data_IF_992053337503
#
_entry.id   IF_992053337503
#
_cell.length_a   1.000
_cell.length_b   1.000
_cell.length_c   1.000
_cell.angle_alpha   90.00
_cell.angle_beta   90.00
_cell.angle_gamma   90.00
#
_symmetry.space_group_name_H-M   'P 1'
#
loop_
_entity.id
_entity.type
_entity.pdbx_description
1 polymer ?
#
# COMPACT_ATOMS: atom_id res chain seq x y z
N UNK A 1 -20.07 24.55 -20.20
CA UNK A 1 -19.28 23.80 -20.08
C UNK A 1 -18.80 23.14 -18.79
N UNK A 2 -19.46 22.61 -17.93
CA UNK A 2 -19.40 21.93 -16.56
C UNK A 2 -17.88 21.13 -16.48
N UNK A 3 -16.91 21.49 -15.59
CA UNK A 3 -15.67 20.75 -15.76
C UNK A 3 -16.67 19.17 -14.86
N UNK A 4 -15.67 18.40 -15.85
CA UNK A 4 -15.80 16.92 -15.38
C UNK A 4 -15.50 16.93 -13.70
N UNK A 5 -16.59 16.19 -13.16
CA UNK A 5 -16.62 15.48 -11.75
C UNK A 5 -15.32 14.87 -11.48
N UNK A 6 -13.79 14.81 -11.32
CA UNK A 6 -12.44 15.00 -11.03
C UNK A 6 -13.00 13.90 -10.22
N UNK A 7 -13.18 14.23 -9.05
CA UNK A 7 -13.80 13.91 -7.61
C UNK A 7 -14.41 11.94 -8.05
N UNK A 8 -15.49 12.04 -9.07
CA UNK A 8 -16.01 10.45 -9.50
C UNK A 8 -14.78 9.65 -10.44
N UNK A 9 -14.33 10.70 -10.79
CA UNK A 9 -13.48 9.92 -12.17
C UNK A 9 -11.91 9.20 -11.25
N UNK A 10 -11.99 10.13 -10.17
CA UNK A 10 -11.04 9.10 -9.15
C UNK A 10 -11.59 8.02 -8.34
N UNK A 11 -13.13 8.21 -7.93
CA UNK A 11 -13.56 6.91 -7.78
C UNK A 11 -13.67 5.92 -8.29
N UNK A 12 -13.43 5.57 -9.92
CA UNK A 12 -13.68 4.78 -10.44
C UNK A 12 -12.81 4.19 -10.80
N UNK A 13 -11.05 4.65 -10.06
CA UNK A 13 -9.76 3.86 -10.92
C UNK A 13 -9.30 3.32 -9.86
N UNK A 14 -10.14 1.97 -9.75
CA UNK A 14 -9.28 0.75 -9.13
C UNK A 14 -9.92 -0.73 -9.32
N UNK A 15 -9.03 -1.16 -9.89
CA UNK A 15 -9.65 -2.85 -10.58
C UNK A 15 -8.60 -3.66 -10.14
N UNK A 16 -7.64 -3.00 -9.05
CA UNK A 16 -7.01 -4.22 -8.11
C UNK A 16 -6.94 -4.02 -6.62
N UNK A 17 -7.11 -5.48 -5.97
CA UNK A 17 -7.44 -4.65 -4.55
C UNK A 17 -6.05 -4.97 -3.71
N UNK A 18 -5.87 -3.90 -3.50
CA UNK A 18 -4.72 -3.09 -2.06
C UNK A 18 -4.43 -4.14 -1.40
N UNK A 19 -3.49 -5.06 -1.29
CA UNK A 19 -2.87 -5.99 -0.65
C UNK A 19 -1.83 -5.43 0.42
N UNK A 20 -1.13 -6.61 1.33
CA UNK A 20 -0.12 -5.61 1.78
C UNK A 20 0.73 -5.65 1.61
N UNK A 21 1.17 -6.85 0.60
CA UNK A 21 2.28 -6.97 -0.38
C UNK A 21 2.69 -5.87 -0.80
N UNK A 22 1.12 -4.88 -1.71
CA UNK A 22 1.36 -3.61 -2.29
C UNK A 22 1.53 -2.77 -1.64
N UNK A 23 1.27 -2.50 -0.24
CA UNK A 23 1.78 -1.05 0.33
C UNK A 23 3.14 -1.79 1.01
N UNK A 24 3.18 -2.72 1.44
CA UNK A 24 4.65 -3.06 1.31
C UNK A 24 5.69 -2.37 0.50
N UNK A 25 5.41 -2.66 -1.08
CA UNK A 25 6.39 -2.24 -2.05
C UNK A 25 6.24 -0.78 -1.97
N UNK A 26 5.25 -0.70 -2.08
CA UNK A 26 4.82 1.16 -1.61
C UNK A 26 5.53 2.40 -1.20
N UNK A 27 5.40 1.47 0.20
CA UNK A 27 6.63 2.07 1.28
C UNK A 27 7.63 1.47 1.03
N UNK A 28 8.30 0.80 0.47
CA UNK A 28 9.82 0.65 0.64
C UNK A 28 10.14 1.40 -0.55
N UNK A 29 9.78 1.75 -1.50
CA UNK A 29 9.60 2.61 -2.78
C UNK A 29 9.84 4.15 -2.36
N UNK A 30 8.80 4.36 -1.79
CA UNK A 30 8.95 5.51 -1.03
C UNK A 30 10.00 5.82 -0.05
N UNK A 31 10.11 4.73 0.72
CA UNK A 31 11.57 5.10 1.48
C UNK A 31 12.69 4.88 0.91
N UNK A 32 12.66 4.38 -0.22
CA UNK A 32 14.23 4.31 -0.98
C UNK A 32 14.18 5.59 -1.50
N UNK A 33 13.09 6.84 -1.95
CA UNK A 33 13.59 8.15 -2.41
C UNK A 33 14.35 8.99 -1.57
N UNK A 34 13.94 8.67 -0.11
CA UNK A 34 14.84 9.68 0.98
C UNK A 34 16.15 8.81 0.76
N UNK A 35 16.49 7.79 0.84
CA UNK A 35 17.91 7.56 0.61
C UNK A 35 18.68 7.82 -0.58
N UNK A 36 17.73 7.67 -1.38
CA UNK A 36 18.55 8.12 -2.68
C UNK A 36 18.61 9.63 -2.90
N UNK A 37 17.58 10.84 -2.47
CA UNK A 37 17.59 12.02 -2.60
C UNK A 37 19.29 12.73 -1.87
N UNK A 38 19.42 11.95 -0.78
CA UNK A 38 20.80 12.21 0.03
C UNK A 38 21.89 11.77 -1.05
N UNK A 39 21.76 10.56 -1.29
CA UNK A 39 23.04 9.83 -2.30
C UNK A 39 23.09 10.89 -3.21
N UNK A 40 21.98 11.06 -3.99
CA UNK A 40 22.38 12.36 -5.21
C UNK A 40 22.98 13.24 -4.85
N UNK A 41 23.00 14.20 -3.77
CA UNK A 41 23.46 14.99 -3.17
C UNK A 41 25.15 15.01 -2.47
N UNK A 42 25.03 13.53 -1.96
CA UNK A 42 26.68 13.48 -1.55
C UNK A 42 27.09 13.03 -2.58
N UNK A 43 27.01 12.46 -3.74
CA UNK A 43 27.81 12.13 -4.96
C UNK A 43 28.46 13.03 -5.87
N UNK A 44 27.26 13.78 -5.88
CA UNK A 44 27.20 15.51 -6.70
C UNK A 44 28.52 15.75 -6.33
N UNK A 45 28.69 16.14 -4.50
CA UNK A 45 29.67 16.81 -3.82
C UNK A 45 31.10 15.93 -3.86
N UNK A 46 31.38 14.98 -4.39
CA UNK A 46 32.28 13.67 -4.28
C UNK A 46 33.30 14.28 -5.59
N UNK A 47 32.20 14.34 -6.66
CA UNK A 47 32.20 14.41 -7.77
C UNK A 47 32.91 15.90 -8.29
N UNK A 48 32.34 16.47 -7.63
CA UNK A 48 32.87 17.71 -7.24
C UNK A 48 34.19 18.38 -6.78
N UNK A 49 34.39 17.50 -5.87
CA UNK A 49 35.97 17.09 -5.03
C UNK A 49 36.94 16.57 -6.29
N UNK A 50 36.31 15.97 -7.62
CA UNK A 50 37.43 15.05 -8.21
C UNK A 50 37.36 13.61 -8.36
N UNK A 51 36.21 13.14 -7.38
CA UNK A 51 36.53 11.85 -7.08
C UNK A 51 35.79 11.10 -8.38
N UNK A 52 36.34 10.42 -9.25
CA UNK A 52 36.16 10.38 -10.65
C UNK A 52 34.44 9.12 -10.69
N UNK A 53 34.62 8.09 -9.73
CA UNK A 53 33.44 7.05 -9.82
C UNK A 53 31.85 7.66 -9.26
N UNK A 54 32.06 8.55 -8.34
CA UNK A 54 31.30 9.46 -8.01
C UNK A 54 30.11 10.24 -8.82
N UNK A 55 30.15 10.72 -9.90
CA UNK A 55 29.48 10.84 -11.02
C UNK A 55 28.60 9.72 -11.62
N UNK A 56 29.21 9.16 -12.14
CA UNK A 56 28.37 7.98 -12.32
C UNK A 56 27.51 7.50 -10.91
N UNK A 57 27.19 7.42 -9.67
CA UNK A 57 27.05 6.84 -8.64
C UNK A 57 25.77 7.91 -8.61
N UNK A 58 25.89 8.84 -8.66
CA UNK A 58 25.32 10.17 -8.36
C UNK A 58 24.45 10.07 -9.54
N UNK A 59 24.29 9.96 -11.08
CA UNK A 59 23.24 9.36 -11.99
C UNK A 59 22.60 8.59 -12.22
N UNK A 60 23.31 6.98 -11.69
CA UNK A 60 22.48 5.91 -10.89
C UNK A 60 20.90 5.97 -9.95
N UNK A 61 21.96 6.81 -8.54
CA UNK A 61 21.09 7.53 -7.74
C UNK A 61 19.30 8.26 -8.23
N UNK A 62 20.08 9.51 -9.37
CA UNK A 62 19.26 9.93 -9.83
C UNK A 62 17.92 9.14 -10.84
N UNK A 63 18.82 8.50 -11.68
CA UNK A 63 17.78 7.72 -12.01
C UNK A 63 16.61 6.72 -11.15
N UNK A 64 17.37 6.12 -10.58
CA UNK A 64 16.61 5.38 -9.44
C UNK A 64 15.40 6.01 -8.58
N UNK A 65 15.81 7.02 -8.10
CA UNK A 65 14.74 8.35 -7.59
C UNK A 65 13.57 8.53 -8.60
N UNK A 66 14.07 9.03 -9.59
CA UNK A 66 13.02 9.38 -11.12
C UNK A 66 12.15 8.41 -11.48
N UNK A 67 12.23 7.07 -11.47
CA UNK A 67 11.92 5.61 -11.45
C UNK A 67 10.52 5.26 -10.58
N UNK A 68 11.30 5.58 -9.36
CA UNK A 68 10.37 5.09 -8.08
C UNK A 68 9.72 6.06 -8.01
N UNK A 69 9.70 7.26 -8.10
CA UNK A 69 8.71 8.55 -7.88
C UNK A 69 7.48 8.28 -9.26
N UNK A 70 7.65 7.91 -10.27
CA UNK A 70 7.11 8.34 -11.66
C UNK A 70 5.86 6.53 -11.12
N UNK A 71 6.98 5.59 -10.81
CA UNK A 71 6.15 4.49 -10.06
C UNK A 71 5.34 4.43 -9.58
N UNK A 72 5.30 5.18 -8.31
CA UNK A 72 4.23 5.44 -7.51
C UNK A 72 3.15 6.22 -7.72
N UNK A 73 3.31 7.13 -8.99
CA UNK A 73 2.20 8.10 -9.63
C UNK A 73 1.31 7.41 -10.59
N UNK A 74 2.16 6.75 -11.38
CA UNK A 74 0.90 6.04 -12.37
C UNK A 74 0.93 4.34 -11.64
N UNK A 75 -0.38 4.27 -12.62
CA UNK A 75 -0.64 2.52 -12.27
C UNK A 75 0.49 1.40 -13.25
N UNK A 76 1.51 0.96 -13.00
CA UNK A 76 2.21 0.28 -13.52
C UNK A 76 2.78 -0.77 -12.64
N UNK A 77 2.82 -1.77 -12.90
CA UNK A 77 3.74 -3.39 -12.89
C UNK A 77 3.00 -3.49 -11.32
N UNK A 78 1.63 -2.84 -11.25
CA UNK A 78 1.15 -3.72 -10.20
C UNK A 78 0.77 -2.89 -8.80
N UNK A 79 1.67 -1.33 -9.20
CA UNK A 79 1.00 -0.66 -8.29
C UNK A 79 -0.15 0.58 -8.66
N UNK A 80 -0.88 0.31 -7.74
CA UNK A 80 -2.27 1.42 -8.10
C UNK A 80 -1.73 2.81 -8.24
N UNK A 81 -0.72 3.15 -8.54
CA UNK A 81 -0.67 4.83 -8.27
C UNK A 81 -1.15 5.47 -7.12
N UNK A 82 -1.71 6.84 -7.44
CA UNK A 82 -2.46 7.85 -6.19
C UNK A 82 -3.68 7.08 -5.99
N UNK A 83 -4.17 6.58 -5.09
CA UNK A 83 -5.04 5.69 -5.08
C UNK A 83 -6.31 6.33 -4.02
N UNK A 84 -5.71 7.52 -3.01
CA UNK A 84 -6.31 7.71 -2.08
C UNK A 84 -6.43 9.34 -1.62
N UNK A 85 -7.38 10.23 -1.46
CA UNK A 85 -7.29 11.73 -1.26
C UNK A 85 -6.34 12.62 -0.58
N UNK A 86 -5.67 11.50 0.28
CA UNK A 86 -4.54 11.83 1.12
C UNK A 86 -3.46 12.18 0.25
N UNK A 87 -2.94 11.49 -0.35
CA UNK A 87 -1.91 10.88 -1.67
C UNK A 87 -2.13 12.27 -2.60
N UNK A 88 -3.35 12.34 -2.84
CA UNK A 88 -3.75 13.23 -3.87
C UNK A 88 -3.72 14.28 -3.33
N UNK A 89 -4.18 14.94 -2.39
CA UNK A 89 -3.64 16.17 -1.58
C UNK A 89 -2.19 16.96 -1.50
N UNK A 90 -1.26 15.41 -1.12
CA UNK A 90 0.02 15.47 -1.04
C UNK A 90 1.25 15.94 -2.18
N UNK A 91 0.37 15.14 -3.05
CA UNK A 91 1.00 15.63 -4.32
C UNK A 91 0.85 16.56 -5.11
N UNK A 92 -0.24 16.58 -5.37
CA UNK A 92 -1.02 17.33 -6.47
C UNK A 92 -1.85 18.79 -5.73
N UNK A 93 -2.01 19.04 -3.89
CA UNK A 93 -2.42 19.51 -3.46
C UNK A 93 -1.73 20.91 -3.45
N UNK A 94 -2.05 21.87 -1.87
CA UNK A 94 -1.04 23.09 -1.72
C UNK A 94 0.30 22.48 -1.31
N UNK A 95 0.74 21.58 -1.11
CA UNK A 95 2.28 21.32 -0.73
C UNK A 95 2.84 20.89 -2.12
N UNK A 96 2.36 20.67 -2.85
CA UNK A 96 2.45 20.43 -4.09
C UNK A 96 4.06 19.45 -4.41
N UNK A 97 3.42 18.52 -4.04
CA UNK A 97 5.02 17.56 -3.29
C UNK A 97 5.62 16.86 -4.73
N UNK A 98 4.65 16.89 -5.88
CA UNK A 98 5.26 16.23 -7.25
C UNK A 98 6.12 17.43 -7.60
N UNK A 99 5.89 18.36 -7.87
CA UNK A 99 5.92 19.31 -8.63
C UNK A 99 7.45 19.66 -7.57
N UNK A 100 7.71 20.10 -6.39
CA UNK A 100 8.84 20.26 -5.69
C UNK A 100 9.80 18.79 -6.21
N UNK A 101 9.46 17.66 -5.92
CA UNK A 101 10.14 16.34 -6.28
C UNK A 101 10.63 16.40 -7.64
N UNK A 102 10.02 16.50 -8.79
CA UNK A 102 10.59 16.57 -10.07
C UNK A 102 11.56 18.02 -10.62
N UNK A 103 11.46 19.29 -9.80
CA UNK A 103 12.21 20.18 -9.31
C UNK A 103 13.85 20.03 -8.81
N UNK A 104 13.56 19.30 -7.46
CA UNK A 104 14.51 18.70 -6.78
C UNK A 104 15.45 17.66 -8.14
N UNK A 105 14.90 16.75 -8.84
CA UNK A 105 15.30 16.00 -9.92
C UNK A 105 16.03 16.66 -10.86
N UNK A 106 15.34 17.36 -11.42
CA UNK A 106 15.71 18.35 -12.35
C UNK A 106 17.09 19.34 -11.86
N UNK A 107 16.88 19.90 -11.07
CA UNK A 107 18.26 20.46 -10.03
C UNK A 107 19.23 19.71 -10.16
N UNK A 108 19.36 18.48 -9.78
CA UNK A 108 19.66 17.62 -9.51
C UNK A 108 21.05 16.88 -11.16
N UNK A 109 19.69 16.96 -11.99
CA UNK A 109 20.80 16.66 -13.43
C UNK A 109 21.22 18.31 -13.87
N UNK A 110 20.19 18.73 -13.85
CA UNK A 110 21.41 20.26 -14.46
C UNK A 110 22.98 20.24 -13.49
N UNK A 111 22.77 19.91 -11.98
CA UNK A 111 24.28 19.64 -11.15
C UNK A 111 25.08 19.04 -11.87
N UNK A 112 24.05 17.59 -11.78
CA UNK A 112 24.98 16.54 -12.52
C UNK A 112 25.95 16.65 -14.02
N UNK A 113 24.96 17.68 -15.07
CA UNK A 113 25.71 18.00 -16.43
C UNK A 113 26.98 18.62 -16.20
N UNK A 114 26.74 19.92 -15.37
CA UNK A 114 27.50 20.86 -15.20
C UNK A 114 28.53 20.30 -14.84
N UNK A 115 28.92 19.07 -13.97
CA UNK A 115 29.85 19.06 -12.97
C UNK A 115 30.87 18.00 -14.55
N UNK A 116 29.69 17.17 -15.15
CA UNK A 116 30.32 16.07 -16.27
C UNK A 116 31.00 17.45 -17.14
N UNK A 117 30.50 18.65 -17.35
CA UNK A 117 31.42 19.51 -18.50
C UNK A 117 32.64 20.33 -17.82
N UNK A 118 32.55 19.96 -16.75
CA UNK A 118 33.20 20.86 -15.92
C UNK A 118 32.90 23.25 -15.95
N UNK A 119 31.85 22.90 -16.12
CA UNK A 119 31.40 24.00 -16.19
C UNK A 119 31.55 25.04 -14.83
N UNK A 120 31.87 26.44 -14.81
CA UNK A 120 32.09 27.20 -13.96
C UNK A 120 30.76 27.54 -12.70
N UNK A 121 29.07 27.29 -13.14
CA UNK A 121 28.27 27.06 -12.64
C UNK A 121 27.88 26.08 -11.61
N UNK A 122 28.73 24.52 -11.71
CA UNK A 122 28.69 23.37 -10.98
C UNK A 122 28.65 23.78 -9.54
N UNK A 123 29.42 24.43 -8.80
CA UNK A 123 29.51 25.11 -7.44
C UNK A 123 28.26 25.51 -6.93
N UNK A 124 27.83 26.27 -7.94
CA UNK A 124 26.75 27.30 -7.48
C UNK A 124 25.24 26.22 -7.48
N UNK A 125 24.75 25.55 -8.76
CA UNK A 125 23.86 24.41 -8.69
C UNK A 125 23.73 23.15 -7.82
N UNK A 126 25.26 23.02 -7.04
CA UNK A 126 25.62 22.27 -6.71
C UNK A 126 25.36 22.93 -4.39
N UNK A 127 25.68 24.05 -4.42
CA UNK A 127 25.12 24.37 -3.22
C UNK A 127 23.43 24.77 -3.08
N UNK A 128 22.51 24.97 -3.75
CA UNK A 128 21.39 24.75 -4.38
C UNK A 128 20.55 23.59 -3.92
N UNK A 129 20.97 22.74 -4.92
CA UNK A 129 21.03 21.53 -4.76
C UNK A 129 21.25 20.94 -3.05
N UNK A 130 21.65 21.15 -2.39
CA UNK A 130 22.44 21.40 -0.78
C UNK A 130 21.00 21.86 -0.13
N UNK A 131 20.78 23.21 -0.78
CA UNK A 131 19.80 23.80 0.20
C UNK A 131 18.50 23.50 -0.09
N UNK A 132 17.76 22.60 -1.25
CA UNK A 132 16.88 21.61 -1.61
C UNK A 132 16.80 20.33 -0.53
N UNK A 133 17.86 20.10 -0.43
CA UNK A 133 17.44 18.76 0.14
C UNK A 133 16.93 18.42 1.33
N UNK A 134 17.15 19.12 2.28
CA UNK A 134 15.98 18.99 3.25
C UNK A 134 14.59 19.53 3.42
N UNK A 135 14.02 20.66 2.46
CA UNK A 135 13.00 20.52 2.20
C UNK A 135 12.59 19.43 1.35
N UNK A 136 13.15 18.70 0.27
CA UNK A 136 12.91 17.46 -0.22
C UNK A 136 12.55 16.44 0.52
N UNK A 137 13.28 16.38 1.61
CA UNK A 137 13.11 15.07 2.48
C UNK A 137 12.07 15.37 3.48
N UNK A 138 11.41 16.95 3.95
CA UNK A 138 10.51 16.54 4.33
C UNK A 138 8.65 15.84 3.39
N UNK A 139 9.50 16.58 2.70
CA UNK A 139 8.08 16.29 1.53
C UNK A 139 8.57 14.75 1.15
N UNK A 140 9.14 13.91 0.98
CA UNK A 140 9.03 12.74 1.15
C UNK A 140 9.22 11.60 2.29
N UNK A 141 9.21 12.66 3.53
CA UNK A 141 8.83 11.75 4.66
C UNK A 141 7.32 11.92 4.90
N UNK A 142 6.78 13.07 4.42
CA UNK A 142 5.44 13.40 4.68
C UNK A 142 4.45 12.25 3.85
N UNK A 143 5.06 12.19 2.57
CA UNK A 143 4.16 11.28 1.57
C UNK A 143 4.48 9.64 2.11
N UNK A 144 5.55 9.65 2.81
CA UNK A 144 5.51 8.16 3.44
C UNK A 144 4.98 7.64 4.29
N UNK A 145 4.73 8.96 5.24
CA UNK A 145 3.85 8.41 6.58
C UNK A 145 2.51 8.57 5.82
N UNK A 146 1.68 8.99 4.61
CA UNK A 146 0.58 8.65 4.73
C UNK A 146 0.31 6.87 3.91
N UNK A 147 1.35 6.50 3.34
CA UNK A 147 1.64 5.44 2.54
C UNK A 147 1.73 4.05 3.74
N UNK A 148 1.82 4.58 5.03
CA UNK A 148 2.39 3.82 6.35
C UNK A 148 0.97 3.52 7.20
N UNK A 149 0.00 4.71 7.13
CA UNK A 149 -1.08 4.96 7.89
C UNK A 149 -2.20 4.08 6.36
N UNK A 150 -2.22 4.44 5.57
CA UNK A 150 -2.94 3.85 4.68
C UNK A 150 -2.73 2.37 4.60
N UNK A 151 -1.91 1.82 4.93
CA UNK A 151 -1.60 0.55 4.98
C UNK A 151 -2.01 0.00 6.56
N UNK A 152 -1.99 1.08 7.63
CA UNK A 152 -2.22 0.32 9.05
C UNK A 152 -3.73 0.40 9.15
N UNK A 153 -4.43 1.64 8.44
CA UNK A 153 -6.01 1.21 8.00
C UNK A 153 -6.24 0.12 7.49
N UNK A 154 -6.17 0.11 6.01
CA UNK A 154 -6.21 -1.25 5.49
C UNK A 154 -6.30 -2.53 5.94
N UNK A 155 -5.28 -2.72 7.08
CA UNK A 155 -4.71 -3.97 7.86
C UNK A 155 -5.91 -4.02 9.18
N UNK A 156 -6.64 -2.79 9.61
CA UNK A 156 -7.74 -2.71 10.61
C UNK A 156 -8.29 -3.08 10.14
N UNK A 157 -9.13 -2.46 8.75
CA UNK A 157 -10.39 -2.90 8.04
C UNK A 157 -10.26 -4.25 7.94
N UNK A 158 -9.73 -5.02 7.31
CA UNK A 158 -9.31 -6.65 7.27
C UNK A 158 -9.34 -7.11 8.20
N UNK A 159 -9.07 -6.69 9.21
CA UNK A 159 -9.20 -7.50 10.31
C UNK A 159 -10.46 -7.27 11.16
N UNK A 160 -11.52 -6.49 11.40
CA UNK A 160 -12.32 -5.57 11.02
C UNK A 160 -13.31 -6.68 9.90
N UNK A 161 -13.19 -6.57 8.88
CA UNK A 161 -14.09 -7.59 8.01
C UNK A 161 -14.20 -8.80 8.46
N UNK A 162 -12.48 -9.91 8.64
CA UNK A 162 -12.61 -11.27 8.88
C UNK A 162 -13.22 -11.60 9.67
N UNK A 163 -13.78 -10.51 11.03
CA UNK A 163 -13.92 -10.82 12.52
C UNK A 163 -15.74 -10.90 12.35
N UNK A 164 -16.11 -9.93 11.33
CA UNK A 164 -17.33 -9.93 10.55
C UNK A 164 -17.75 -10.88 10.38
N UNK A 165 -17.18 -11.47 8.98
CA UNK A 165 -17.67 -12.99 8.61
C UNK A 165 -17.25 -14.28 9.63
N UNK A 166 -16.46 -14.35 10.45
CA UNK A 166 -16.81 -14.94 11.34
C UNK A 166 -17.95 -15.38 12.09
N UNK A 167 -18.73 -14.50 12.73
CA UNK A 167 -19.63 -13.87 13.14
C UNK A 167 -20.71 -14.49 12.74
N UNK A 168 -20.51 -13.84 11.31
CA UNK A 168 -21.85 -14.34 10.74
C UNK A 168 -21.95 -15.98 10.35
N UNK A 169 -20.84 -16.48 10.37
CA UNK A 169 -20.21 -18.28 10.01
C UNK A 169 -21.19 -19.09 11.74
N UNK A 170 -20.93 -18.52 12.85
CA UNK A 170 -21.23 -18.45 14.14
C UNK A 170 -23.08 -19.02 14.35
N UNK A 171 -23.23 -18.02 13.37
CA UNK A 171 -24.66 -17.62 13.76
C UNK A 171 -25.50 -18.85 12.55
N UNK A 172 -25.24 -18.78 11.55
CA UNK A 172 -25.31 -19.54 10.71
C UNK A 172 -25.14 -20.89 11.39
N UNK A 173 -23.96 -21.32 12.07
CA UNK A 173 -23.61 -22.59 12.73
C UNK A 173 -25.14 -22.42 13.43
N UNK A 174 -25.05 -21.72 14.17
CA UNK A 174 -25.87 -21.88 15.55
C UNK A 174 -27.33 -22.30 15.32
N UNK A 175 -28.11 -21.70 14.01
CA UNK A 175 -29.34 -22.12 13.43
C UNK A 175 -29.21 -23.34 12.96
N UNK A 176 -28.28 -23.48 12.09
CA UNK A 176 -28.19 -24.85 11.47
C UNK A 176 -28.63 -26.01 12.94
N UNK A 177 -27.40 -25.62 13.78
CA UNK A 177 -27.53 -26.99 14.68
C UNK A 177 -28.86 -26.91 15.36
N UNK A 178 -29.60 -25.69 15.48
CA UNK A 178 -30.94 -26.01 16.10
C UNK A 178 -31.97 -26.45 14.73
N UNK A 179 -31.55 -26.12 13.81
CA UNK A 179 -32.67 -27.20 12.87
C UNK A 179 -32.39 -28.70 12.71
N UNK A 180 -30.96 -28.81 12.97
CA UNK A 180 -30.70 -30.21 13.45
C UNK A 180 -30.90 -31.02 14.73
N UNK A 181 -31.34 -30.17 15.83
CA UNK A 181 -32.22 -30.61 16.81
C UNK A 181 -33.42 -30.75 16.86
N UNK A 182 -34.11 -29.84 16.00
CA UNK A 182 -35.54 -30.13 15.90
C UNK A 182 -35.40 -30.96 14.96
N UNK A 183 -34.90 -31.26 14.02
CA UNK A 183 -35.21 -32.93 13.14
C UNK A 183 -34.87 -33.89 13.87
N UNK A 184 -33.79 -33.77 14.51
CA UNK A 184 -34.25 -35.52 15.59
C UNK A 184 -34.90 -35.31 16.43
N UNK A 185 -36.04 -34.26 16.98
CA UNK A 185 -37.17 -34.47 18.12
C UNK A 185 -38.13 -35.16 17.38
N UNK A 186 -38.33 -34.33 15.93
CA UNK A 186 -38.87 -34.76 14.76
C UNK A 186 -39.12 -36.28 13.80
N UNK A 187 -37.85 -36.77 14.26
CA UNK A 187 -37.46 -38.02 13.69
C UNK A 187 -37.57 -38.90 15.24
N UNK A 188 -36.97 -38.89 15.78
CA UNK A 188 -37.74 -39.44 16.90
C UNK A 188 -39.38 -39.85 17.30
N UNK A 189 -39.95 -38.40 17.09
CA UNK A 189 -41.33 -38.76 17.40
C UNK A 189 -42.02 -39.37 15.86
N UNK A 190 -41.64 -39.58 14.96
CA UNK A 190 -42.35 -40.05 13.34
C UNK A 190 -41.63 -41.84 13.79
N UNK A 191 -41.07 -42.24 14.98
CA UNK A 191 -41.03 -43.65 14.67
C UNK A 191 -40.20 -44.16 13.38
N UNK A 192 -40.10 -45.34 13.05
CA UNK A 192 -39.94 -45.97 12.10
C UNK A 192 -39.78 -44.92 10.74
N UNK A 193 -40.34 -44.54 10.72
CA UNK A 193 -40.72 -42.77 9.29
C UNK A 193 -39.96 -42.24 9.56
N UNK A 194 -39.03 -41.58 10.48
CA UNK A 194 -38.10 -40.46 11.02
C UNK A 194 -36.26 -41.09 10.73
N UNK A 195 -36.02 -42.70 10.37
CA UNK A 195 -34.90 -42.94 10.94
C UNK A 195 -33.82 -42.36 9.65
N UNK A 196 -34.88 -42.08 8.42
CA UNK A 196 -34.03 -41.46 7.62
C UNK A 196 -33.47 -39.31 7.72
N UNK A 197 -34.77 -39.19 8.51
CA UNK A 197 -34.06 -38.11 8.83
C UNK A 197 -33.21 -38.04 10.47
N UNK A 198 -33.59 -38.64 11.09
CA UNK A 198 -32.35 -38.54 11.93
C UNK A 198 -30.97 -38.72 11.83
N UNK A 199 -30.37 -39.47 10.79
CA UNK A 199 -29.04 -39.84 10.15
C UNK A 199 -28.74 -38.33 9.43
N UNK A 200 -29.97 -37.61 8.81
CA UNK A 200 -29.23 -36.46 8.22
C UNK A 200 -28.74 -35.61 8.89
N UNK A 201 -29.68 -35.52 10.41
CA UNK A 201 -30.08 -34.29 11.58
C UNK A 201 -28.41 -34.47 11.56
N UNK A 202 -27.93 -36.09 12.02
CA UNK A 202 -26.80 -36.44 12.60
C UNK A 202 -25.70 -36.09 12.08
N UNK A 203 -25.41 -36.07 10.60
CA UNK A 203 -24.52 -35.86 9.90
C UNK A 203 -24.44 -33.85 9.98
N UNK A 204 -25.38 -33.33 9.83
CA UNK A 204 -25.33 -31.71 9.72
C UNK A 204 -24.75 -31.28 11.36
N UNK A 205 -25.30 -31.85 12.68
CA UNK A 205 -24.91 -31.67 14.14
C UNK A 205 -23.02 -32.29 13.45
N UNK A 206 -22.51 -32.79 12.80
CA UNK A 206 -21.03 -33.57 12.95
C UNK A 206 -20.35 -32.11 12.42
N UNK A 207 -21.07 -31.92 11.13
CA UNK A 207 -21.03 -30.57 10.20
C UNK A 207 -20.84 -29.06 11.12
N UNK A 208 -21.72 -28.89 11.87
CA UNK A 208 -21.94 -27.67 12.62
C UNK A 208 -20.28 -28.00 13.48
N UNK A 209 -19.74 -29.20 14.44
CA UNK A 209 -18.84 -29.54 15.36
C UNK A 209 -17.83 -28.80 14.43
N UNK A 210 -17.84 -29.33 12.91
CA UNK A 210 -16.34 -28.80 12.00
C UNK A 210 -16.03 -27.52 12.38
N UNK A 211 -17.21 -26.84 11.61
CA UNK A 211 -17.28 -25.30 11.93
C UNK A 211 -16.59 -24.73 12.64
N UNK A 212 -17.59 -25.18 14.01
CA UNK A 212 -16.87 -24.29 15.88
C UNK A 212 -15.57 -24.85 15.54
N UNK A 213 -14.86 -26.09 15.10
CA UNK A 213 -13.36 -26.49 15.75
C UNK A 213 -12.56 -25.27 14.01
N UNK A 214 -13.11 -24.72 12.93
CA UNK A 214 -12.22 -24.45 12.35
C UNK A 214 -12.47 -23.21 12.50
N UNK A 215 -13.55 -22.45 13.32
CA UNK A 215 -13.87 -21.01 13.38
C UNK A 215 -12.30 -20.37 14.34
N UNK A 216 -12.80 -21.60 15.78
CA UNK A 216 -11.45 -21.25 16.83
C UNK A 216 -9.94 -21.72 16.32
N UNK A 217 -10.16 -22.32 15.53
CA UNK A 217 -8.15 -22.05 14.94
C UNK A 217 -8.12 -21.08 13.79
N UNK A 218 -9.17 -20.51 13.04
CA UNK A 218 -8.86 -19.50 12.55
C UNK A 218 -8.90 -17.60 13.14
N UNK A 219 -9.55 -18.09 14.37
CA UNK A 219 -9.60 -16.72 15.57
C UNK A 219 -8.30 -16.99 16.20
N UNK A 220 -7.54 -18.30 16.44
CA UNK A 220 -6.39 -17.96 17.15
C UNK A 220 -4.85 -17.92 16.34
N UNK A 221 -5.15 -17.80 14.80
CA UNK A 221 -4.35 -17.76 14.25
C UNK A 221 -4.19 -15.87 13.50
N UNK A 222 -5.49 -15.26 14.14
CA UNK A 222 -5.80 -14.05 13.67
C UNK A 222 -5.22 -12.64 14.99
N UNK A 223 -4.97 -13.34 16.02
CA UNK A 223 -4.40 -13.01 16.98
C UNK A 223 -2.88 -12.37 17.23
#
# INVERSE_FOLDING_TARGET
MGAPDYAAALAARSARPLSGEVFGAMINLSGRRRFTSQRIVLYALLALQGEEASLAVAREALGLFRNAHQALLEESDGLPGVFCPELQRAYFGQEEGDRKIRAFADLAERTLRAIETASAEAQALQAELVQQTTPTLDVLNQITAIYEEQSRLHARQMKRQLRSVISDIETINREARMVAFNARIVAARAGRAGVEFSVVAGVMSNISGEIDQMIATALAAAE
#
